data_IF_624244092537
#
_entry.id   IF_624244092537
#
_cell.length_a   1.000
_cell.length_b   1.000
_cell.length_c   1.000
_cell.angle_alpha   90.00
_cell.angle_beta   90.00
_cell.angle_gamma   90.00
#
_symmetry.space_group_name_H-M   'P 1'
#
loop_
_entity.id
_entity.type
_entity.pdbx_description
1 polymer ?
#
# COMPACT_ATOMS: atom_id res chain seq x y z
N UNK A 1 12.12 11.10 6.74
CA UNK A 1 11.74 11.92 5.81
C UNK A 1 10.35 12.20 6.78
N UNK A 2 9.89 13.42 6.37
CA UNK A 2 8.52 13.90 6.68
C UNK A 2 7.46 14.59 5.44
N UNK A 3 6.26 14.35 4.86
CA UNK A 3 5.05 14.94 4.43
C UNK A 3 3.98 15.00 5.10
N UNK A 4 3.36 16.21 3.97
CA UNK A 4 2.23 16.56 4.83
C UNK A 4 1.00 17.15 3.76
N UNK A 5 -0.10 16.85 4.34
CA UNK A 5 -1.06 17.69 3.13
C UNK A 5 -2.12 18.59 4.22
N UNK A 6 -2.85 19.23 3.74
CA UNK A 6 -2.58 20.37 4.72
C UNK A 6 -4.32 21.02 3.60
N UNK A 7 -5.00 21.14 4.39
CA UNK A 7 -6.35 21.85 3.64
C UNK A 7 -7.02 21.00 2.85
N UNK A 8 -6.69 19.92 3.11
CA UNK A 8 -7.24 18.69 1.41
C UNK A 8 -9.22 18.51 1.52
N UNK A 9 -9.55 18.81 0.98
CA UNK A 9 -11.24 18.35 0.60
C UNK A 9 -11.50 17.39 -0.62
N UNK A 10 -12.22 16.39 -0.58
CA UNK A 10 -12.57 15.49 -1.72
C UNK A 10 -14.07 15.22 -0.87
N UNK A 11 -15.08 15.16 -1.73
CA UNK A 11 -16.06 15.20 -2.49
C UNK A 11 -16.77 14.04 -3.62
N UNK A 12 -17.47 13.37 -3.30
CA UNK A 12 -18.16 12.80 -4.68
C UNK A 12 -19.80 12.93 -4.74
N UNK A 13 -20.09 13.02 -6.01
CA UNK A 13 -21.35 13.59 -5.75
C UNK A 13 -21.76 14.76 -4.80
N UNK A 14 -22.85 14.61 -3.82
CA UNK A 14 -23.06 15.36 -2.88
C UNK A 14 -22.60 15.37 -1.58
N UNK A 15 -21.69 14.22 -1.33
CA UNK A 15 -21.19 13.74 -0.09
C UNK A 15 -19.54 14.09 -0.09
N UNK A 16 -18.75 14.67 0.94
CA UNK A 16 -17.61 14.77 1.54
C UNK A 16 -17.22 13.92 1.95
N UNK A 17 -16.42 13.27 1.45
CA UNK A 17 -15.58 12.13 2.03
C UNK A 17 -14.08 12.85 3.37
N UNK A 18 -13.64 13.76 2.78
CA UNK A 18 -12.53 14.64 3.37
C UNK A 18 -12.80 16.01 3.44
N UNK A 19 -12.80 16.25 4.39
CA UNK A 19 -13.40 17.88 5.00
C UNK A 19 -12.13 18.70 5.88
N UNK A 20 -11.46 19.45 5.47
CA UNK A 20 -10.31 20.27 5.50
C UNK A 20 -8.97 19.26 6.11
N UNK A 21 -8.78 17.91 5.90
CA UNK A 21 -8.19 17.10 6.10
C UNK A 21 -6.49 17.50 6.15
N UNK A 22 -5.92 17.52 7.75
CA UNK A 22 -4.58 18.26 7.66
C UNK A 22 -4.12 16.85 8.29
N UNK A 23 -2.85 16.31 7.77
CA UNK A 23 -1.88 15.64 8.47
C UNK A 23 -0.30 15.58 8.36
N UNK A 24 0.64 15.38 9.38
CA UNK A 24 1.62 15.76 9.14
C UNK A 24 2.28 14.18 9.34
N UNK A 25 3.28 13.37 8.63
CA UNK A 25 3.62 12.17 8.82
C UNK A 25 4.92 11.73 8.21
N UNK A 26 5.60 11.26 9.44
CA UNK A 26 6.89 11.07 9.62
C UNK A 26 7.23 9.48 9.37
N UNK A 27 8.74 9.17 9.19
CA UNK A 27 9.23 7.63 9.47
C UNK A 27 8.65 7.18 10.50
N UNK A 28 7.83 5.88 9.91
CA UNK A 28 7.57 4.48 10.98
C UNK A 28 5.90 3.97 10.89
N UNK A 29 5.27 3.53 11.04
CA UNK A 29 3.85 2.62 10.70
C UNK A 29 2.84 3.50 10.96
N UNK A 30 1.92 3.81 9.92
CA UNK A 30 0.54 4.70 10.25
C UNK A 30 -0.81 4.00 9.73
N UNK A 31 -1.70 3.41 10.99
CA UNK A 31 -2.88 2.37 10.58
C UNK A 31 -4.01 3.67 10.86
N UNK A 32 -4.63 3.58 9.21
CA UNK A 32 -5.68 4.51 8.95
C UNK A 32 -7.17 3.64 8.97
N UNK A 33 -7.51 3.60 10.16
CA UNK A 33 -8.82 3.48 11.36
C UNK A 33 -10.26 4.11 10.84
N UNK A 34 -10.97 3.04 10.28
CA UNK A 34 -12.62 3.78 10.22
C UNK A 34 -13.48 2.89 9.71
N UNK A 35 -14.88 3.40 9.42
CA UNK A 35 -15.71 2.29 9.12
C UNK A 35 -15.24 2.99 7.57
N UNK A 36 -16.10 1.93 6.36
CA UNK A 36 -16.47 1.76 5.35
C UNK A 36 -16.61 3.12 4.72
N UNK A 37 -16.23 3.45 3.93
CA UNK A 37 -16.24 4.61 3.22
C UNK A 37 -16.11 6.07 4.04
N UNK A 38 -15.08 6.00 5.15
CA UNK A 38 -14.64 7.26 6.02
C UNK A 38 -13.74 7.88 5.09
N UNK A 39 -13.25 7.56 4.40
CA UNK A 39 -12.01 8.11 3.13
C UNK A 39 -10.29 7.74 3.38
N UNK A 40 -10.55 6.49 4.12
CA UNK A 40 -9.03 5.53 4.18
C UNK A 40 -8.58 5.40 2.72
N UNK A 41 -9.13 4.69 2.03
CA UNK A 41 -8.64 4.42 0.65
C UNK A 41 -8.56 5.97 -0.25
N UNK A 42 -9.32 6.70 -0.08
CA UNK A 42 -9.40 8.43 -0.56
C UNK A 42 -8.15 9.30 -0.51
N UNK A 43 -7.66 8.99 1.00
CA UNK A 43 -6.45 9.68 1.69
C UNK A 43 -5.89 9.13 0.51
N UNK A 44 -5.63 7.73 1.02
CA UNK A 44 -4.04 6.93 0.31
C UNK A 44 -3.81 7.13 -1.56
N UNK A 45 -5.16 7.20 -2.35
CA UNK A 45 -5.31 7.74 -3.49
C UNK A 45 -4.61 9.40 -3.88
N UNK A 46 -5.27 9.70 -3.25
CA UNK A 46 -4.86 11.55 -3.15
C UNK A 46 -3.32 11.68 -3.17
N UNK A 47 -2.91 10.92 -1.70
CA UNK A 47 -0.70 10.85 -1.54
C UNK A 47 -0.66 10.30 -2.55
N UNK A 48 -0.70 9.30 -3.20
CA UNK A 48 -0.16 8.51 -4.43
C UNK A 48 -0.82 9.25 -5.75
N UNK A 49 -1.47 10.80 -5.87
CA UNK A 49 -1.76 11.25 -6.66
C UNK A 49 -2.45 10.66 -7.93
N UNK A 50 -3.21 9.49 -7.12
CA UNK A 50 -4.33 8.59 -8.50
C UNK A 50 -5.45 9.66 -9.07
N UNK A 51 -5.91 10.38 -7.21
CA UNK A 51 -7.23 11.58 -7.63
C UNK A 51 -6.43 12.49 -7.29
N UNK A 52 -7.13 13.87 -7.56
CA UNK A 52 -7.00 14.98 -7.35
C UNK A 52 -7.84 15.37 -5.75
N UNK A 53 -7.46 15.72 -4.82
CA UNK A 53 -8.56 16.83 -4.44
C UNK A 53 -9.57 17.81 -4.56
N UNK A 54 -10.71 18.13 -3.94
CA UNK A 54 -11.89 18.57 -4.80
C UNK A 54 -12.12 20.47 -4.49
N UNK A 55 -10.65 20.68 -4.27
CA UNK A 55 -10.17 21.92 -3.90
C UNK A 55 -9.09 22.49 -4.02
N UNK A 56 -9.07 23.26 -5.10
CA UNK A 56 -7.65 23.81 -5.43
C UNK A 56 -6.78 24.69 -4.47
N UNK A 57 -7.32 24.85 -3.12
CA UNK A 57 -6.09 25.72 -2.14
C UNK A 57 -5.80 24.18 -1.29
N UNK A 58 -4.95 23.59 -1.11
CA UNK A 58 -4.36 22.07 -0.90
C UNK A 58 -3.18 22.30 -1.07
N UNK A 59 -2.67 21.67 0.32
CA UNK A 59 -1.51 20.84 -0.15
C UNK A 59 -0.80 19.55 0.25
N UNK A 60 0.14 19.22 -0.65
CA UNK A 60 0.52 17.91 -0.89
C UNK A 60 2.17 17.84 -1.06
N UNK A 61 2.91 17.25 -0.06
CA UNK A 61 4.44 17.38 -0.69
C UNK A 61 4.28 16.26 -1.64
N UNK A 62 5.78 16.81 -2.56
CA UNK A 62 6.06 16.07 -3.64
C UNK A 62 7.01 15.05 -3.21
N UNK A 63 6.46 13.34 -2.93
CA UNK A 63 6.46 12.38 -2.25
C UNK A 63 6.69 11.43 -4.05
N UNK A 64 7.56 10.52 -3.92
CA UNK A 64 7.85 9.35 -4.34
C UNK A 64 7.21 8.19 -3.48
N UNK A 65 6.06 7.47 -3.70
CA UNK A 65 4.98 6.67 -3.54
C UNK A 65 5.23 5.35 -4.14
N UNK A 66 4.85 3.92 -3.23
CA UNK A 66 4.73 3.08 -3.71
C UNK A 66 3.39 2.73 -3.47
N UNK A 67 1.80 2.19 -3.90
CA UNK A 67 0.88 2.09 -3.67
C UNK A 67 -0.13 0.80 -4.29
N UNK A 68 -0.24 -0.25 -2.82
CA UNK A 68 -0.99 -1.49 -3.24
C UNK A 68 -2.54 -0.98 -3.26
N UNK A 69 -3.22 -0.89 -3.49
CA UNK A 69 -4.67 -0.43 -3.94
C UNK A 69 -5.35 -1.77 -3.66
N UNK A 70 -6.53 -2.08 -2.76
CA UNK A 70 -7.48 -3.31 -2.43
C UNK A 70 -7.85 -3.91 -4.55
N UNK A 71 -8.37 -3.25 -4.69
CA UNK A 71 -8.40 -3.97 -6.10
C UNK A 71 -7.64 -3.38 -7.40
N UNK A 72 -6.87 -3.99 -8.10
CA UNK A 72 -6.01 -4.09 -8.86
C UNK A 72 -5.66 -4.83 -9.87
N UNK A 73 -5.04 -4.59 -11.16
CA UNK A 73 -5.49 -5.47 -12.19
C UNK A 73 -3.75 -5.36 -12.70
N UNK A 74 -3.21 -6.46 -12.70
CA UNK A 74 -1.89 -7.02 -12.97
C UNK A 74 -1.42 -7.21 -14.48
N UNK A 75 -2.43 -7.16 -15.46
CA UNK A 75 -2.43 -7.21 -16.69
C UNK A 75 -2.61 -9.33 -17.20
N UNK A 76 -2.32 -9.96 -18.36
CA UNK A 76 -2.56 -11.02 -18.77
C UNK A 76 -1.12 -11.63 -18.87
N UNK A 77 -0.29 -11.94 -18.46
CA UNK A 77 1.29 -12.44 -18.46
C UNK A 77 1.45 -13.24 -17.77
N UNK A 78 2.55 -14.35 -17.15
CA UNK A 78 2.94 -14.73 -16.54
C UNK A 78 3.96 -14.39 -15.26
N UNK A 79 3.46 -14.26 -14.14
CA UNK A 79 3.63 -13.91 -12.71
C UNK A 79 5.39 -13.51 -13.09
N UNK A 80 6.05 -14.52 -12.85
CA UNK A 80 7.66 -14.39 -12.93
C UNK A 80 8.10 -13.69 -14.77
N UNK A 81 7.53 -13.28 -15.37
CA UNK A 81 7.85 -12.10 -16.89
C UNK A 81 7.42 -10.96 -15.97
N UNK A 82 5.97 -10.77 -15.93
CA UNK A 82 5.88 -9.84 -14.77
C UNK A 82 7.03 -8.95 -13.69
N UNK A 83 7.29 -9.89 -12.75
CA UNK A 83 8.00 -9.20 -11.55
C UNK A 83 9.69 -8.97 -12.35
N UNK A 84 9.57 -9.56 -13.18
CA UNK A 84 10.81 -9.57 -13.68
C UNK A 84 11.42 -8.18 -14.29
N UNK A 85 9.98 -7.72 -14.92
CA UNK A 85 9.67 -6.61 -15.77
C UNK A 85 9.38 -5.29 -14.57
N UNK A 86 9.20 -5.33 -13.55
CA UNK A 86 9.00 -4.46 -12.28
C UNK A 86 10.54 -4.54 -11.52
N UNK A 87 11.44 -5.52 -11.51
CA UNK A 87 12.62 -5.94 -10.77
C UNK A 87 13.38 -4.73 -12.19
N UNK A 88 13.83 -5.00 -13.52
CA UNK A 88 14.24 -4.13 -13.99
C UNK A 88 14.12 -2.65 -14.19
N UNK A 89 12.73 -2.41 -14.36
CA UNK A 89 12.41 -0.93 -14.09
C UNK A 89 12.76 -0.30 -12.55
N UNK A 90 12.25 -0.96 -11.74
CA UNK A 90 12.98 -0.40 -10.69
C UNK A 90 14.56 -0.75 -9.73
N UNK A 91 15.25 -1.40 -10.79
CA UNK A 91 16.80 -1.27 -10.85
C UNK A 91 16.79 -2.64 -9.44
N UNK A 92 16.18 -3.21 -9.05
CA UNK A 92 15.58 -3.92 -7.70
C UNK A 92 16.65 -5.40 -7.98
N UNK A 93 17.32 -5.33 -6.63
CA UNK A 93 18.66 -6.75 -6.75
C UNK A 93 17.49 -7.84 -6.15
N UNK A 94 16.24 -8.18 -5.37
CA UNK A 94 15.53 -9.05 -4.96
C UNK A 94 15.93 -10.22 -6.11
N UNK A 95 15.75 -11.41 -5.47
CA UNK A 95 15.73 -12.41 -5.88
C UNK A 95 14.16 -13.01 -5.94
N UNK A 96 13.47 -12.57 -7.33
CA UNK A 96 11.80 -12.97 -7.63
C UNK A 96 12.04 -14.82 -7.51
N UNK A 97 12.66 -15.62 -7.63
CA UNK A 97 12.57 -17.12 -8.16
C UNK A 97 12.19 -17.22 -6.40
N UNK A 98 13.37 -17.08 -5.30
CA UNK A 98 13.55 -17.51 -4.07
C UNK A 98 11.68 -16.76 -2.98
N UNK A 99 11.65 -15.64 -3.36
CA UNK A 99 10.44 -14.81 -3.28
C UNK A 99 9.35 -15.55 -3.58
N UNK A 100 9.15 -16.21 -4.72
CA UNK A 100 7.92 -16.50 -5.12
C UNK A 100 7.45 -17.89 -4.55
N UNK A 101 9.22 -18.27 -4.01
CA UNK A 101 8.91 -19.91 -3.47
C UNK A 101 8.31 -19.37 -2.06
N UNK A 102 9.28 -18.60 -1.51
CA UNK A 102 8.81 -18.33 0.22
C UNK A 102 6.92 -17.93 0.07
N UNK A 103 6.62 -16.93 -0.63
CA UNK A 103 5.31 -16.37 -0.60
C UNK A 103 4.06 -17.77 -1.39
N UNK A 104 4.90 -19.15 -1.85
CA UNK A 104 3.80 -20.31 -2.38
C UNK A 104 3.48 -18.96 -3.79
N UNK A 105 3.86 -18.84 -4.52
CA UNK A 105 3.34 -18.39 -5.93
C UNK A 105 3.26 -18.46 -6.97
N UNK A 106 2.76 -19.86 -7.67
CA UNK A 106 2.38 -20.08 -8.52
C UNK A 106 2.86 -19.36 -9.75
N UNK A 107 4.22 -19.50 -11.09
CA UNK A 107 4.16 -19.20 -12.13
C UNK A 107 3.22 -19.63 -13.19
N UNK A 108 2.30 -19.08 -12.87
CA UNK A 108 0.75 -19.14 -13.96
C UNK A 108 0.78 -17.90 -14.58
N UNK A 109 0.00 -17.43 -15.70
CA UNK A 109 -0.60 -16.59 -15.91
C UNK A 109 -1.54 -15.70 -14.64
N UNK A 110 -1.18 -14.17 -14.87
CA UNK A 110 -2.45 -13.58 -13.36
C UNK A 110 -3.36 -13.33 -13.19
N UNK A 111 -3.89 -13.80 -14.74
CA UNK A 111 -5.62 -13.88 -14.50
C UNK A 111 -6.19 -15.16 -13.96
N UNK A 112 -5.23 -16.22 -14.11
CA UNK A 112 -5.90 -17.39 -13.43
C UNK A 112 -5.21 -17.61 -12.16
N UNK A 113 -4.56 -16.83 -11.64
CA UNK A 113 -4.59 -16.83 -9.83
C UNK A 113 -5.48 -16.85 -9.02
N UNK A 114 -5.28 -17.44 -7.97
CA UNK A 114 -6.64 -16.74 -6.86
C UNK A 114 -6.89 -15.53 -6.67
N UNK A 115 -7.62 -15.04 -5.64
CA UNK A 115 -7.30 -13.28 -5.18
C UNK A 115 -6.21 -13.35 -4.12
N UNK A 116 -5.92 -14.80 -3.09
CA UNK A 116 -4.95 -14.41 -2.31
C UNK A 116 -3.55 -14.65 -3.16
N UNK A 117 -2.94 -15.21 -4.59
CA UNK A 117 -2.04 -15.41 -4.77
C UNK A 117 -1.97 -13.55 -5.83
N UNK A 118 -2.97 -13.13 -6.63
CA UNK A 118 -3.25 -12.00 -7.05
C UNK A 118 -2.24 -11.21 -5.98
N UNK A 119 -2.87 -11.14 -4.49
CA UNK A 119 -2.54 -9.94 -3.81
C UNK A 119 -1.17 -10.37 -3.32
N UNK A 120 -0.69 -11.75 -2.77
CA UNK A 120 0.95 -11.83 -2.93
C UNK A 120 1.72 -11.28 -3.95
N UNK A 121 0.99 -11.45 -4.95
CA UNK A 121 2.37 -11.07 -6.51
C UNK A 121 2.04 -9.06 -6.36
N UNK A 122 1.08 -8.90 -5.94
CA UNK A 122 0.91 -7.39 -5.72
C UNK A 122 2.12 -7.06 -4.41
N UNK A 123 2.13 -7.65 -3.47
CA UNK A 123 3.35 -7.38 -2.52
C UNK A 123 4.48 -7.67 -2.83
N UNK A 124 4.73 -8.63 -3.65
CA UNK A 124 6.25 -8.56 -4.36
C UNK A 124 6.30 -7.98 -5.33
N UNK A 125 5.54 -7.11 -5.77
CA UNK A 125 5.54 -6.05 -6.83
C UNK A 125 6.11 -4.73 -5.75
N UNK A 126 5.59 -4.77 -4.72
CA UNK A 126 5.83 -3.56 -3.51
C UNK A 126 7.39 -3.61 -3.13
N UNK A 127 7.70 -4.88 -2.97
CA UNK A 127 8.90 -5.51 -2.52
C UNK A 127 9.92 -4.98 -3.59
N UNK A 128 9.71 -5.07 -4.58
CA UNK A 128 10.42 -4.72 -5.74
C UNK A 128 10.52 -2.96 -6.51
N UNK A 129 9.79 -2.28 -5.08
CA UNK A 129 9.57 -0.61 -5.60
C UNK A 129 10.81 -0.06 -4.49
N UNK A 130 11.23 0.79 -5.21
CA UNK A 130 12.20 1.70 -4.26
C UNK A 130 12.11 3.20 -3.79
N UNK A 131 11.41 2.99 -2.67
CA UNK A 131 10.31 3.92 -2.31
C UNK A 131 10.84 4.89 -0.70
N UNK A 132 10.27 5.51 -0.74
CA UNK A 132 10.21 6.32 0.93
C UNK A 132 9.23 6.03 1.64
N UNK A 133 7.87 5.96 0.72
CA UNK A 133 7.15 5.68 1.65
C UNK A 133 6.18 4.36 0.61
N UNK A 134 5.37 4.01 1.49
CA UNK A 134 4.19 2.43 1.23
C UNK A 134 3.41 2.73 1.65
N UNK A 135 2.47 2.65 1.05
CA UNK A 135 0.98 2.78 0.91
C UNK A 135 0.04 1.64 0.70
N UNK A 136 -1.10 1.20 1.67
CA UNK A 136 -1.67 -0.57 1.41
C UNK A 136 -2.70 0.16 1.98
N UNK A 137 -3.80 -0.69 0.93
CA UNK A 137 -4.86 -0.65 1.14
C UNK A 137 -5.82 -2.12 1.06
N UNK A 138 -5.70 -2.17 2.60
CA UNK A 138 -6.24 -3.65 2.54
C UNK A 138 -5.35 -4.84 2.15
N UNK A 139 -4.36 -4.82 2.62
CA UNK A 139 -3.26 -5.35 2.32
C UNK A 139 -3.10 -6.70 2.49
N UNK A 140 -4.17 -7.28 3.92
CA UNK A 140 -4.34 -8.55 4.26
C UNK A 140 -5.30 -9.35 3.97
N UNK A 141 -6.66 -8.70 3.32
CA UNK A 141 -7.70 -9.21 2.24
C UNK A 141 -7.24 -10.37 1.44
N UNK A 142 -7.54 -11.70 1.84
CA UNK A 142 -7.33 -12.38 1.14
C UNK A 142 -6.26 -13.73 1.46
N UNK A 143 -5.48 -12.96 2.47
CA UNK A 143 -3.98 -14.02 2.56
C UNK A 143 -4.61 -15.00 3.74
N UNK A 144 -3.63 -15.99 3.52
CA UNK A 144 -3.45 -16.63 4.77
C UNK A 144 -2.89 -16.16 6.03
N UNK A 145 -2.50 -17.47 6.97
CA UNK A 145 -2.01 -16.83 8.19
C UNK A 145 -0.49 -16.73 7.97
N UNK A 146 0.42 -18.00 7.00
CA UNK A 146 1.33 -17.52 7.09
C UNK A 146 1.78 -16.49 6.13
N UNK A 147 1.13 -15.96 4.70
CA UNK A 147 1.77 -14.62 4.37
C UNK A 147 1.13 -13.68 4.79
N UNK A 148 0.29 -13.56 5.93
CA UNK A 148 -0.01 -12.30 6.96
C UNK A 148 1.20 -12.10 7.43
N UNK A 149 2.02 -13.63 8.24
CA UNK A 149 3.21 -13.45 8.75
C UNK A 149 4.49 -12.87 7.66
N UNK A 150 4.53 -13.04 6.77
CA UNK A 150 5.29 -12.71 5.94
C UNK A 150 5.08 -11.29 5.53
N UNK A 151 4.27 -10.86 5.50
CA UNK A 151 3.71 -9.51 4.94
C UNK A 151 3.87 -8.40 6.09
N UNK A 152 3.52 -9.03 7.66
CA UNK A 152 4.16 -7.76 8.62
C UNK A 152 5.76 -8.11 8.95
N UNK A 153 6.62 -9.05 8.65
CA UNK A 153 7.89 -8.85 8.60
C UNK A 153 8.54 -8.03 7.59
N UNK A 154 7.56 -8.27 6.18
CA UNK A 154 8.02 -7.20 5.31
C UNK A 154 7.99 -5.45 5.22
N UNK A 155 6.59 -5.41 6.28
CA UNK A 155 6.37 -4.21 7.09
C UNK A 155 7.27 -3.45 8.18
N UNK A 156 7.96 -4.57 8.80
CA UNK A 156 9.04 -4.34 9.77
C UNK A 156 10.58 -3.83 9.17
N UNK A 157 10.69 -4.92 8.15
CA UNK A 157 11.80 -4.11 7.25
C UNK A 157 11.66 -3.06 6.95
N UNK A 158 10.65 -2.47 5.97
CA UNK A 158 10.75 -1.13 5.97
C UNK A 158 10.49 -0.20 6.74
N UNK A 159 10.07 -0.43 8.29
CA UNK A 159 10.27 0.55 9.50
C UNK A 159 11.85 0.72 9.85
N UNK A 160 12.22 -0.92 9.52
CA UNK A 160 14.09 -0.55 10.44
C UNK A 160 14.80 0.18 9.29
N UNK A 161 13.99 0.06 7.74
CA UNK A 161 14.78 1.06 7.19
C UNK A 161 14.76 2.31 6.75
N UNK A 162 13.73 3.09 7.65
CA UNK A 162 13.26 4.40 8.26
C UNK A 162 12.10 4.68 7.12
N UNK A 163 11.59 4.17 6.64
CA UNK A 163 10.35 4.57 5.72
C UNK A 163 9.06 4.67 6.12
N UNK A 164 8.52 5.66 5.46
CA UNK A 164 6.90 5.70 6.10
C UNK A 164 5.71 4.63 5.48
N UNK A 165 5.16 4.26 5.82
CA UNK A 165 4.30 2.91 5.96
C UNK A 165 2.66 3.26 6.38
N UNK A 166 1.63 3.79 5.63
CA UNK A 166 0.38 3.68 5.84
C UNK A 166 -0.44 2.59 5.30
N UNK A 167 -1.37 2.38 6.14
CA UNK A 167 -1.83 1.08 5.79
C UNK A 167 -3.23 1.48 6.27
N UNK A 168 -4.44 1.30 5.58
CA UNK A 168 -5.62 1.25 5.45
C UNK A 168 -6.05 -0.22 6.15
N UNK A 169 -6.76 -0.33 6.63
CA UNK A 169 -7.37 -1.89 7.37
C UNK A 169 -8.20 -1.91 8.08
N UNK A 170 -8.91 -2.88 8.62
CA UNK A 170 -9.90 -3.02 9.67
C UNK A 170 -9.25 -4.36 10.75
N UNK A 171 -8.55 -4.47 10.15
CA UNK A 171 -7.81 -5.91 10.88
C UNK A 171 -6.07 -5.30 11.34
N UNK A 172 -6.39 -4.07 12.49
CA UNK A 172 -5.18 -4.16 13.13
C UNK A 172 -4.54 -4.82 14.48
N UNK A 173 -5.27 -5.77 14.46
CA UNK A 173 -4.75 -6.86 15.40
C UNK A 173 -3.35 -7.44 14.58
N UNK A 174 -3.38 -7.70 13.26
CA UNK A 174 -2.39 -8.06 12.73
C UNK A 174 -0.91 -7.15 13.09
N UNK A 175 -1.15 -6.33 13.53
CA UNK A 175 0.15 -5.14 13.70
C UNK A 175 0.27 -4.58 15.33
N UNK A 176 -0.14 -5.68 16.38
CA UNK A 176 -0.27 -4.99 17.65
C UNK A 176 1.18 -5.22 18.29
N UNK A 177 2.28 -5.36 17.70
CA UNK A 177 3.46 -6.00 18.43
C UNK A 177 4.33 -4.60 17.59
N UNK A 178 3.39 -4.02 16.70
CA UNK A 178 4.04 -2.67 15.92
C UNK A 178 4.28 -1.83 17.15
N UNK A 179 5.21 -0.73 16.89
CA UNK A 179 4.68 0.70 17.27
C UNK A 179 4.39 1.45 16.29
N UNK A 180 3.06 2.40 16.07
CA UNK A 180 2.14 2.95 14.99
C UNK A 180 1.49 3.73 15.87
N UNK A 181 1.04 4.63 14.71
CA UNK A 181 0.29 6.02 15.08
C UNK A 181 -1.34 5.90 14.10
N UNK A 182 -2.09 5.55 14.98
CA UNK A 182 -3.87 5.71 14.30
C UNK A 182 -4.35 6.72 13.68
N UNK A 183 -4.33 6.78 12.94
CA UNK A 183 -5.69 7.74 11.57
C UNK A 183 -6.49 7.44 11.64
N UNK A 184 -7.26 8.50 12.71
CA UNK A 184 -9.21 8.15 12.69
C UNK A 184 -9.86 8.94 12.14
N UNK A 185 -10.51 8.19 10.94
CA UNK A 185 -11.16 8.67 9.75
C UNK A 185 -12.77 8.56 10.36
#
# INVERSE_FOLDING_TARGET
MTFRLENVFKKYKKHYVLKRFNYEFSNGLYLFIGINGSGKSTTLKIISKIINPSNSNYYLSNVKVAYLCEKFELGNQKVLKFLKSIKRFNKSNLNIKGEMKKWDIPNKYINNLSKGNKQKCGILMMMLANRDIYLFDEPTDALDQNSIGLFTNYIKELIDKNKTVLIATHEKEYFKYFDYTEVKF
#
